data_IF_377213761777
#
_entry.id   IF_377213761777
#
_cell.length_a   1.000
_cell.length_b   1.000
_cell.length_c   1.000
_cell.angle_alpha   90.00
_cell.angle_beta   90.00
_cell.angle_gamma   90.00
#
_symmetry.space_group_name_H-M   'P 1'
#
loop_
_entity.id
_entity.type
_entity.pdbx_description
1 polymer ?
#
# COMPACT_ATOMS: atom_id res chain seq x y z
N UNK A 1 1.54 20.36 9.47
CA UNK A 1 2.59 20.23 8.02
C UNK A 1 2.83 18.91 7.73
N UNK A 2 2.07 19.38 6.76
CA UNK A 2 2.50 17.82 5.89
C UNK A 2 3.65 17.32 5.02
N UNK A 3 3.77 16.05 4.99
CA UNK A 3 5.61 15.88 4.33
C UNK A 3 5.57 14.69 3.54
N UNK A 4 5.76 14.06 2.48
CA UNK A 4 6.62 12.75 2.31
C UNK A 4 8.03 12.85 2.53
N UNK A 5 7.84 11.60 2.63
CA UNK A 5 9.74 11.64 2.96
C UNK A 5 9.99 9.94 3.24
N UNK A 6 11.08 9.53 2.94
CA UNK A 6 11.82 8.28 3.07
C UNK A 6 11.66 7.44 4.68
N UNK A 7 11.39 6.45 4.35
CA UNK A 7 10.76 6.11 5.60
C UNK A 7 12.17 5.60 6.92
N UNK A 8 12.30 5.60 7.53
CA UNK A 8 13.83 5.59 8.52
C UNK A 8 13.40 4.18 9.65
N UNK A 9 14.49 3.74 9.64
CA UNK A 9 14.35 2.50 10.72
C UNK A 9 14.06 2.36 11.68
N UNK A 10 13.60 4.05 12.16
CA UNK A 10 13.25 3.89 13.80
C UNK A 10 11.68 4.02 13.63
N UNK A 11 11.12 4.17 12.69
CA UNK A 11 9.59 4.18 12.08
C UNK A 11 8.68 2.70 11.91
N UNK A 12 9.72 2.06 11.81
CA UNK A 12 9.25 0.43 11.47
C UNK A 12 8.17 -0.32 12.32
N UNK A 13 8.27 0.43 13.65
CA UNK A 13 7.40 -0.20 14.61
C UNK A 13 6.10 0.74 14.09
N UNK A 14 5.97 1.87 13.75
CA UNK A 14 5.07 2.58 13.28
C UNK A 14 4.15 2.38 12.21
N UNK A 15 5.04 2.48 11.55
CA UNK A 15 4.31 1.52 10.12
C UNK A 15 4.08 0.44 9.67
N UNK A 16 4.45 -0.44 10.60
CA UNK A 16 3.53 -1.78 11.19
C UNK A 16 2.40 -1.69 11.27
N UNK A 17 2.14 -1.09 12.53
CA UNK A 17 1.23 -0.75 13.02
C UNK A 17 -0.08 -0.37 12.44
N UNK A 18 0.33 0.69 11.43
CA UNK A 18 -0.52 1.37 10.89
C UNK A 18 -0.79 0.19 9.52
N UNK A 19 0.22 -0.83 8.59
CA UNK A 19 -0.15 -1.32 8.24
C UNK A 19 -1.05 -2.93 9.22
N UNK A 20 -1.23 -3.32 10.03
CA UNK A 20 -1.95 -3.98 10.08
C UNK A 20 -3.55 -3.18 10.57
N UNK A 21 -3.36 -2.22 11.05
CA UNK A 21 -4.92 -1.29 11.37
C UNK A 21 -5.53 -1.30 9.91
N UNK A 22 -4.97 -0.83 9.33
CA UNK A 22 -5.93 -1.05 7.76
C UNK A 22 -5.83 -1.54 6.59
N UNK A 23 -4.97 -2.98 7.18
CA UNK A 23 -5.16 -3.97 6.09
C UNK A 23 -6.43 -4.29 6.87
N UNK A 24 -6.50 -5.02 8.15
CA UNK A 24 -7.74 -5.63 8.53
C UNK A 24 -9.10 -4.73 7.94
N UNK A 25 -9.07 -3.78 8.28
CA UNK A 25 -9.95 -2.55 8.46
C UNK A 25 -10.85 -2.47 7.04
N UNK A 26 -9.82 -2.26 5.99
CA UNK A 26 -9.66 -2.33 4.17
C UNK A 26 -9.89 -3.85 3.96
N UNK A 27 -9.49 -5.06 3.90
CA UNK A 27 -9.57 -6.10 3.68
C UNK A 27 -11.10 -7.52 4.82
N UNK A 28 -11.76 -6.49 5.25
CA UNK A 28 -12.88 -7.61 6.10
C UNK A 28 -13.39 -9.01 5.65
N UNK A 29 -13.03 -9.19 4.24
CA UNK A 29 -13.59 -10.53 3.85
C UNK A 29 -12.37 -11.67 3.83
N UNK A 30 -11.23 -10.92 5.08
CA UNK A 30 -10.02 -12.25 4.62
C UNK A 30 -9.93 -11.94 6.74
N UNK A 31 -9.78 -13.40 6.91
CA UNK A 31 -9.65 -13.16 8.43
C UNK A 31 -8.31 -12.38 8.84
N UNK A 32 -8.60 -11.94 10.21
CA UNK A 32 -7.82 -11.32 10.87
C UNK A 32 -6.44 -12.26 11.26
N UNK A 33 -6.75 -13.39 11.91
CA UNK A 33 -5.56 -14.29 11.39
C UNK A 33 -4.53 -14.28 10.62
N UNK A 34 -5.04 -14.28 9.27
CA UNK A 34 -4.26 -14.35 8.21
C UNK A 34 -2.89 -13.34 8.06
N UNK A 35 -3.59 -12.16 8.43
CA UNK A 35 -2.63 -10.68 8.83
C UNK A 35 -1.96 -10.84 10.01
N UNK A 36 -2.19 -11.27 10.87
CA UNK A 36 -0.91 -11.38 12.00
C UNK A 36 -0.27 -12.41 11.74
N UNK A 37 -0.80 -14.00 11.38
CA UNK A 37 0.01 -14.51 10.88
C UNK A 37 1.64 -14.18 9.97
N UNK A 38 1.17 -13.27 9.01
CA UNK A 38 1.89 -12.40 8.13
C UNK A 38 2.93 -11.44 8.01
N UNK A 39 2.23 -11.24 9.61
CA UNK A 39 3.13 -9.36 10.20
C UNK A 39 4.86 -9.78 9.97
N UNK A 40 5.32 -10.77 10.62
CA UNK A 40 6.80 -10.57 10.77
C UNK A 40 7.43 -10.72 9.27
N UNK A 41 6.61 -11.49 8.36
CA UNK A 41 7.33 -11.90 6.76
C UNK A 41 7.00 -10.32 6.28
N UNK A 42 6.07 -9.95 6.25
CA UNK A 42 5.62 -8.39 5.67
C UNK A 42 6.86 -7.01 6.18
N UNK A 43 6.69 -6.99 7.63
CA UNK A 43 7.75 -6.30 8.35
C UNK A 43 9.11 -6.55 7.79
N UNK A 44 9.51 -7.68 7.37
CA UNK A 44 11.47 -8.14 7.08
C UNK A 44 11.10 -7.40 5.51
N UNK A 45 10.30 -7.66 4.77
CA UNK A 45 9.59 -7.28 3.10
C UNK A 45 9.99 -5.68 3.60
N UNK A 46 9.37 -4.90 4.07
CA UNK A 46 9.66 -3.51 4.11
C UNK A 46 10.75 -3.38 4.46
N UNK A 47 11.23 -3.60 5.42
CA UNK A 47 12.49 -3.25 6.30
C UNK A 47 13.68 -3.27 5.19
N UNK A 48 13.76 -4.48 3.94
CA UNK A 48 14.79 -4.98 2.80
C UNK A 48 14.11 -4.24 1.71
N UNK A 49 12.89 -3.32 1.67
CA UNK A 49 12.28 -3.00 0.73
C UNK A 49 12.97 -1.98 0.27
N UNK A 50 13.53 -1.53 -1.05
CA UNK A 50 13.96 -0.95 -2.12
C UNK A 50 13.54 0.49 -1.55
N UNK A 51 12.94 1.16 -1.66
CA UNK A 51 11.66 2.86 -1.68
C UNK A 51 11.05 2.43 -1.11
N UNK A 52 11.05 2.96 0.35
CA UNK A 52 10.05 3.15 0.70
C UNK A 52 9.72 4.42 1.50
N UNK A 53 8.34 5.12 1.38
CA UNK A 53 8.00 6.19 2.15
C UNK A 53 7.09 6.57 2.70
N UNK A 54 7.04 7.54 4.10
CA UNK A 54 6.04 7.72 4.83
C UNK A 54 5.31 8.89 4.10
N UNK A 55 3.85 9.67 4.55
CA UNK A 55 3.05 10.27 4.84
C UNK A 55 3.00 10.60 6.05
N UNK A 56 3.89 12.19 6.23
CA UNK A 56 3.78 12.14 8.03
C UNK A 56 2.65 13.90 7.78
N UNK A 57 1.52 13.85 9.18
CA UNK A 57 1.32 15.30 9.21
C UNK A 57 1.38 15.39 10.85
N UNK A 58 1.58 16.54 10.95
CA UNK A 58 1.79 17.40 11.83
C UNK A 58 2.34 16.15 13.18
N UNK A 59 3.78 15.81 12.40
CA UNK A 59 4.61 14.47 13.54
C UNK A 59 4.23 13.03 13.49
N UNK A 60 3.08 13.00 12.88
CA UNK A 60 2.44 11.62 12.76
C UNK A 60 2.53 10.77 11.49
N UNK A 61 2.79 9.43 11.47
CA UNK A 61 2.59 8.68 10.35
C UNK A 61 1.08 8.54 9.91
N UNK A 62 0.60 8.83 8.73
CA UNK A 62 -0.76 8.77 8.47
C UNK A 62 -0.77 7.92 6.89
N UNK A 63 0.10 7.55 6.31
CA UNK A 63 0.41 6.48 5.45
C UNK A 63 1.84 6.77 4.78
N UNK A 64 1.46 5.28 4.17
CA UNK A 64 2.79 4.44 3.84
C UNK A 64 2.86 3.64 1.98
N UNK A 65 3.49 4.02 1.58
CA UNK A 65 4.21 3.14 0.49
C UNK A 65 5.23 2.76 0.52
N UNK A 66 5.49 1.25 -0.40
CA UNK A 66 6.62 1.05 -0.87
C UNK A 66 6.80 0.63 -2.32
N UNK A 67 7.75 0.33 -2.80
CA UNK A 67 7.94 0.52 -4.51
C UNK A 67 9.67 -0.81 -4.02
N UNK A 68 9.68 -1.85 -4.97
CA UNK A 68 11.01 -2.57 -5.25
C UNK A 68 11.32 -2.26 -6.38
N UNK A 69 11.96 -3.02 -6.90
CA UNK A 69 13.26 -2.56 -7.65
C UNK A 69 12.33 -2.65 -9.11
N UNK A 70 11.30 -3.87 -9.75
CA UNK A 70 10.80 -4.02 -10.86
C UNK A 70 9.10 -2.68 -10.30
N UNK A 71 9.51 -1.88 -9.76
CA UNK A 71 8.32 -0.68 -9.96
C UNK A 71 7.02 -1.66 -9.39
N UNK A 72 6.96 -2.71 -8.42
CA UNK A 72 5.68 -3.14 -7.71
C UNK A 72 5.63 -2.63 -6.78
N UNK A 73 4.38 -1.21 -6.41
CA UNK A 73 3.70 -1.03 -5.15
C UNK A 73 3.52 -2.62 -4.34
N UNK A 74 4.26 -2.35 -3.06
CA UNK A 74 4.15 -3.49 -2.45
C UNK A 74 3.21 -3.15 -1.57
N UNK A 75 2.91 -2.31 -1.00
CA UNK A 75 1.58 -1.50 -0.40
C UNK A 75 1.13 -0.14 -0.56
N UNK A 76 0.21 0.22 -0.28
CA UNK A 76 -0.75 1.99 -0.16
C UNK A 76 -1.65 1.99 0.89
N UNK A 77 -0.83 2.02 2.64
CA UNK A 77 -1.41 1.93 3.46
C UNK A 77 -2.07 3.39 4.14
N UNK A 78 -3.44 4.00 3.89
CA UNK A 78 -4.00 5.12 4.94
C UNK A 78 -4.83 5.01 5.82
N UNK A 79 -4.08 5.86 7.09
CA UNK A 79 -4.66 5.50 8.07
C UNK A 79 -6.28 6.04 7.88
N UNK A 80 -7.31 4.87 8.69
CA UNK A 80 -8.66 5.33 8.14
C UNK A 80 -9.17 6.43 8.76
N UNK A 81 -8.68 7.08 9.72
CA UNK A 81 -9.08 8.38 10.50
C UNK A 81 -8.90 9.48 9.16
N UNK A 82 -7.95 8.91 8.50
CA UNK A 82 -6.81 9.98 7.22
C UNK A 82 -7.68 9.63 5.81
N UNK A 83 -8.43 8.61 5.60
CA UNK A 83 -8.71 8.49 4.13
C UNK A 83 -9.98 9.03 3.94
N UNK A 84 -10.22 9.07 2.31
CA UNK A 84 -10.92 10.12 1.81
C UNK A 84 -10.42 11.84 1.93
N UNK A 85 -9.31 12.16 2.63
CA UNK A 85 -8.69 13.70 2.03
C UNK A 85 -7.40 13.91 1.89
N UNK A 86 -7.25 12.89 0.51
CA UNK A 86 -6.27 13.20 -0.78
C UNK A 86 -4.52 12.52 -0.03
N UNK A 87 -4.83 11.79 0.96
CA UNK A 87 -3.35 11.53 1.36
C UNK A 87 -2.74 10.18 0.15
N UNK A 88 -3.73 9.51 0.36
CA UNK A 88 -3.48 8.06 -1.18
C UNK A 88 -3.26 8.93 -2.29
N UNK A 89 -4.17 9.55 -2.51
CA UNK A 89 -3.57 10.45 -4.40
C UNK A 89 -2.19 10.88 -3.81
N UNK A 90 -1.98 11.96 -2.86
CA UNK A 90 -0.80 12.25 -3.27
C UNK A 90 0.33 11.59 -3.11
N UNK A 91 0.20 10.11 -2.10
CA UNK A 91 1.67 9.25 -2.53
C UNK A 91 1.73 8.92 -3.60
N UNK A 92 0.20 8.40 -4.09
CA UNK A 92 0.44 8.34 -5.70
C UNK A 92 1.03 9.27 -6.78
N UNK A 93 1.01 10.48 -6.76
CA UNK A 93 1.40 11.53 -7.21
C UNK A 93 2.96 11.57 -7.00
N UNK A 94 3.01 11.09 -5.86
CA UNK A 94 4.42 11.36 -5.83
C UNK A 94 5.32 9.81 -6.43
N UNK A 95 4.93 9.28 -6.44
CA UNK A 95 5.26 8.00 -7.09
C UNK A 95 5.29 8.21 -8.87
N UNK A 96 4.36 8.58 -9.16
CA UNK A 96 4.51 8.91 -10.41
C UNK A 96 5.72 10.02 -10.86
N UNK A 97 6.41 10.51 -9.99
CA UNK A 97 7.00 11.34 -10.49
C UNK A 97 7.98 11.00 -10.58
N UNK A 98 8.63 9.96 -9.57
CA UNK A 98 9.84 9.33 -9.25
C UNK A 98 9.82 7.81 -10.19
N UNK A 99 8.79 7.43 -10.66
CA UNK A 99 8.66 6.23 -11.27
C UNK A 99 7.98 6.42 -13.22
N UNK A 100 8.56 5.76 -13.84
CA UNK A 100 7.86 5.99 -15.30
C UNK A 100 6.81 4.92 -15.53
N UNK A 101 6.64 3.80 -14.79
CA UNK A 101 5.67 2.76 -14.91
C UNK A 101 5.73 1.87 -13.78
N UNK A 102 4.54 1.90 -12.88
CA UNK A 102 4.03 1.25 -11.40
C UNK A 102 3.01 0.33 -12.05
N UNK A 103 3.00 -1.01 -11.16
CA UNK A 103 2.26 -1.89 -10.85
C UNK A 103 1.82 -2.25 -9.32
N UNK A 104 0.53 -2.67 -9.06
CA UNK A 104 0.08 -2.78 -7.62
C UNK A 104 -1.12 -4.14 -7.63
N UNK A 105 -0.69 -5.01 -6.98
CA UNK A 105 -1.65 -5.98 -6.42
C UNK A 105 -2.83 -5.91 -5.71
N UNK A 106 -4.20 -5.22 -6.27
CA UNK A 106 -5.29 -5.35 -5.40
C UNK A 106 -6.26 -6.72 -5.08
N UNK A 107 -6.41 -6.70 -3.92
CA UNK A 107 -7.71 -7.91 -4.28
C UNK A 107 -8.74 -7.69 -5.06
N UNK A 108 -9.31 -8.44 -5.72
CA UNK A 108 -10.87 -8.44 -6.27
C UNK A 108 -11.94 -7.58 -5.99
N UNK A 109 -12.12 -8.18 -4.53
CA UNK A 109 -12.97 -7.95 -3.83
C UNK A 109 -12.97 -6.91 -2.77
N UNK A 110 -12.08 -5.77 -2.71
CA UNK A 110 -11.61 -4.87 -2.28
C UNK A 110 -11.81 -3.67 -3.39
N UNK A 111 -13.33 -3.44 -3.26
CA UNK A 111 -13.91 -2.48 -4.65
C UNK A 111 -13.62 -0.91 -4.26
N UNK A 112 -13.41 -0.26 -2.88
CA UNK A 112 -12.45 1.08 -2.60
C UNK A 112 -10.98 1.05 -3.38
N UNK A 113 -10.26 0.30 -3.18
CA UNK A 113 -8.88 0.12 -3.58
C UNK A 113 -8.93 -0.05 -5.03
N UNK A 114 -9.58 -0.87 -5.46
CA UNK A 114 -9.98 -0.98 -6.58
C UNK A 114 -10.06 0.14 -7.61
N UNK A 115 -11.59 1.18 -6.96
CA UNK A 115 -11.66 2.48 -7.69
C UNK A 115 -10.79 3.32 -7.39
N UNK A 116 -10.37 3.50 -6.50
CA UNK A 116 -9.38 4.38 -6.11
C UNK A 116 -7.91 4.26 -7.43
N UNK A 117 -7.33 2.83 -7.43
CA UNK A 117 -6.27 2.82 -8.43
C UNK A 117 -6.86 3.35 -10.03
N UNK A 118 -8.04 2.98 -9.96
CA UNK A 118 -8.72 3.59 -11.42
C UNK A 118 -8.76 4.96 -11.46
N UNK A 119 -9.46 5.46 -10.36
CA UNK A 119 -9.22 6.88 -10.61
C UNK A 119 -7.72 7.17 -11.01
N UNK A 120 -7.10 6.79 -10.28
CA UNK A 120 -5.43 7.14 -10.11
C UNK A 120 -4.98 6.97 -11.69
N UNK A 121 -5.70 6.29 -12.38
CA UNK A 121 -4.76 6.03 -13.57
C UNK A 121 -4.55 4.41 -14.29
N UNK A 122 -4.48 4.00 -13.28
CA UNK A 122 -3.98 2.16 -13.32
C UNK A 122 -5.41 2.24 -14.22
N UNK A 123 -4.94 0.57 -14.76
CA UNK A 123 -5.52 -0.13 -15.34
C UNK A 123 -5.47 -1.73 -15.09
N UNK A 124 -6.54 -2.63 -15.26
CA UNK A 124 -6.66 -4.10 -14.80
C UNK A 124 -5.15 -4.60 -16.11
N UNK A 125 -4.29 -5.46 -15.80
CA UNK A 125 -3.49 -5.84 -16.38
C UNK A 125 -3.21 -7.48 -16.42
N UNK A 126 -3.80 -8.04 -15.11
CA UNK A 126 -3.56 -9.40 -14.84
C UNK A 126 -5.01 -9.79 -13.93
N UNK A 127 -4.59 -10.84 -13.23
CA UNK A 127 -5.32 -11.61 -12.51
C UNK A 127 -4.80 -12.96 -11.93
N UNK A 128 -4.77 -12.84 -10.48
CA UNK A 128 -4.43 -14.50 -10.01
C UNK A 128 -4.78 -14.82 -8.66
N UNK A 129 -5.13 -16.32 -8.21
CA UNK A 129 -5.69 -16.54 -6.72
C UNK A 129 -4.50 -16.75 -6.14
N UNK A 130 -4.78 -15.84 -4.90
CA UNK A 130 -3.42 -15.73 -3.81
C UNK A 130 -3.72 -16.90 -3.20
N UNK A 131 -2.00 -17.90 -3.21
CA UNK A 131 -2.09 -18.73 -2.80
C UNK A 131 -2.60 -19.56 -1.66
N UNK A 132 -2.21 -18.46 -0.18
CA UNK A 132 -2.52 -18.64 0.78
C UNK A 132 -3.94 -18.41 1.61
N UNK A 133 -4.85 -17.46 0.71
CA UNK A 133 -6.39 -17.52 1.11
C UNK A 133 -6.98 -17.67 0.35
N UNK A 134 -6.94 -17.87 -1.22
CA UNK A 134 -7.81 -18.27 -1.74
C UNK A 134 -8.47 -17.15 -2.87
N UNK A 135 -8.34 -15.87 -2.64
CA UNK A 135 -8.68 -14.59 -3.08
C UNK A 135 -7.84 -14.58 -4.59
N UNK A 136 -8.92 -13.73 -5.36
CA UNK A 136 -8.84 -13.38 -6.62
C UNK A 136 -7.69 -12.52 -6.23
N UNK A 137 -6.71 -11.99 -6.74
CA UNK A 137 -6.03 -10.20 -7.07
C UNK A 137 -5.80 -10.20 -8.26
N UNK A 138 -6.42 -8.91 -8.59
CA UNK A 138 -5.76 -8.08 -9.80
C UNK A 138 -4.21 -7.51 -9.81
N UNK A 139 -3.52 -7.28 -10.89
CA UNK A 139 -2.47 -6.51 -11.01
C UNK A 139 -2.91 -5.68 -11.84
N UNK A 140 -2.73 -4.17 -11.15
CA UNK A 140 -3.15 -3.30 -11.39
C UNK A 140 -1.85 -2.58 -12.17
N UNK A 141 -2.15 -1.64 -13.86
CA UNK A 141 -1.14 -1.12 -14.26
C UNK A 141 -0.77 0.26 -14.21
N UNK A 142 0.13 1.21 -14.35
CA UNK A 142 0.17 2.33 -14.61
C UNK A 142 1.38 2.78 -15.62
N UNK A 143 1.63 3.55 -16.77
CA UNK A 143 2.60 3.93 -17.30
C UNK A 143 2.79 5.01 -17.59
N UNK A 144 3.56 5.96 -17.64
CA UNK A 144 3.26 7.13 -18.39
C UNK A 144 3.26 6.81 -20.12
#
# INVERSE_FOLDING_TARGET
>A
MENIERMKPSQTYEVMDLWLRTTIHSNSFVEENFWETHYDFVKEKYINGKENFVYIIDGKIVAFTGVTEDNRITGLFVDPEYQNKGSGTALINFLKSEYNMLHIPIYARNRKALAFATRTGFIIDGALRHEHNGEVMYTMLWNM
#
